data_IF_508587729764
#
_entry.id   IF_508587729764
#
_cell.length_a   1.000
_cell.length_b   1.000
_cell.length_c   1.000
_cell.angle_alpha   90.00
_cell.angle_beta   90.00
_cell.angle_gamma   90.00
#
_symmetry.space_group_name_H-M   'P 1'
#
loop_
_entity.id
_entity.type
_entity.pdbx_description
1 polymer ?
#
# COMPACT_ATOMS: atom_id res chain seq x y z
N UNK A 1 4.77 -0.91 -19.70
CA UNK A 1 4.72 -1.85 -18.70
C UNK A 1 5.81 -1.74 -17.88
N UNK A 2 5.56 -1.33 -16.27
CA UNK A 2 7.14 -0.92 -15.32
C UNK A 2 7.31 -2.14 -14.78
N UNK A 3 8.59 -2.47 -14.07
CA UNK A 3 8.99 -3.05 -13.32
C UNK A 3 9.93 -2.70 -12.29
N UNK A 4 9.62 -3.13 -11.06
CA UNK A 4 10.77 -3.08 -10.18
C UNK A 4 11.31 -4.21 -9.52
N UNK A 5 12.78 -4.26 -9.53
CA UNK A 5 13.57 -5.55 -9.17
C UNK A 5 14.28 -4.99 -7.91
N UNK A 6 13.68 -5.70 -6.94
CA UNK A 6 14.59 -5.59 -5.86
C UNK A 6 15.46 -6.72 -5.50
N UNK A 7 16.58 -6.61 -5.67
CA UNK A 7 17.73 -8.25 -5.93
C UNK A 7 18.81 -8.24 -4.67
N UNK A 8 18.46 -9.30 -4.09
CA UNK A 8 19.43 -9.81 -2.94
C UNK A 8 19.89 -8.17 -1.93
N UNK A 9 18.43 -7.82 -1.29
CA UNK A 9 18.86 -6.73 -0.72
C UNK A 9 19.07 -6.88 0.91
N UNK A 10 20.13 -6.60 1.61
CA UNK A 10 20.03 -6.74 2.70
C UNK A 10 20.68 -5.15 3.69
N UNK A 11 19.69 -5.21 4.92
CA UNK A 11 19.65 -4.28 5.81
C UNK A 11 20.20 -4.64 7.14
N UNK A 12 21.22 -4.31 7.02
CA UNK A 12 21.74 -3.47 8.71
C UNK A 12 21.92 -2.59 9.08
N UNK A 13 21.04 -2.68 10.61
CA UNK A 13 21.58 -1.00 11.22
C UNK A 13 22.52 -1.50 12.24
N UNK A 14 23.10 0.20 12.17
CA UNK A 14 24.08 -0.20 13.83
C UNK A 14 23.11 0.53 15.14
N UNK A 15 23.17 0.24 16.00
CA UNK A 15 22.21 0.70 16.91
C UNK A 15 23.23 1.32 18.17
N UNK A 16 22.93 2.25 18.63
CA UNK A 16 24.73 2.69 19.56
C UNK A 16 23.78 1.98 20.99
N UNK A 17 24.28 0.97 21.57
CA UNK A 17 24.49 -0.10 22.60
C UNK A 17 24.03 -1.37 22.13
N UNK A 18 23.27 -1.29 21.21
CA UNK A 18 22.47 -3.08 20.81
C UNK A 18 23.28 -3.50 19.59
N UNK A 19 24.68 -3.00 19.30
CA UNK A 19 24.96 -3.71 18.36
C UNK A 19 24.40 -3.41 16.89
N UNK A 20 24.63 -4.43 15.98
CA UNK A 20 24.31 -4.64 14.89
C UNK A 20 22.42 -5.33 14.81
N UNK A 21 21.63 -5.02 14.04
CA UNK A 21 20.72 -5.57 13.71
C UNK A 21 20.28 -5.97 12.70
N UNK A 22 20.47 -7.15 11.60
CA UNK A 22 19.39 -7.56 10.74
C UNK A 22 18.39 -7.05 10.40
N UNK A 23 18.20 -6.37 9.59
CA UNK A 23 16.61 -6.06 9.32
C UNK A 23 15.98 -7.19 8.03
N UNK A 24 17.30 -6.69 7.63
CA UNK A 24 17.11 -7.50 5.53
C UNK A 24 18.03 -8.24 5.77
N UNK A 25 17.98 -9.59 5.26
CA UNK A 25 19.12 -10.40 4.73
C UNK A 25 18.62 -11.24 3.07
N UNK A 26 19.36 -10.63 2.32
CA UNK A 26 19.26 -11.39 0.96
C UNK A 26 17.82 -11.06 0.28
N UNK A 27 16.91 -10.24 0.51
CA UNK A 27 15.38 -10.41 0.09
C UNK A 27 15.70 -10.20 -1.50
N UNK A 28 14.70 -10.99 -2.32
CA UNK A 28 14.89 -10.71 -3.56
C UNK A 28 12.66 -10.52 -3.91
N UNK A 29 12.47 -9.67 -4.83
CA UNK A 29 11.41 -9.99 -5.71
C UNK A 29 11.05 -9.17 -6.60
N UNK A 30 10.19 -9.19 -7.45
CA UNK A 30 9.64 -8.42 -9.01
C UNK A 30 8.52 -8.18 -8.52
N UNK A 31 8.26 -6.71 -8.42
CA UNK A 31 6.87 -5.96 -8.92
C UNK A 31 6.56 -5.54 -10.29
N UNK A 32 5.64 -5.98 -10.97
CA UNK A 32 5.13 -5.31 -12.02
C UNK A 32 3.78 -4.53 -11.92
N UNK A 33 3.94 -3.59 -12.95
CA UNK A 33 2.62 -3.19 -13.32
C UNK A 33 1.41 -3.90 -13.70
N UNK A 34 0.00 -3.80 -13.19
CA UNK A 34 -0.75 -4.71 -13.21
C UNK A 34 -1.31 -5.98 -12.20
N UNK A 35 -0.07 -6.03 -11.68
CA UNK A 35 0.23 -7.23 -10.80
C UNK A 35 0.20 -6.65 -8.84
N UNK A 36 -0.50 -7.26 -8.41
CA UNK A 36 -0.53 -7.35 -6.92
C UNK A 36 0.53 -8.25 -5.64
N UNK A 37 1.67 -7.57 -5.20
CA UNK A 37 1.90 -8.82 -4.49
C UNK A 37 1.69 -8.17 -2.90
N UNK A 38 1.26 -9.13 -2.21
CA UNK A 38 1.25 -9.39 -0.68
C UNK A 38 2.52 -9.31 -0.15
N UNK A 39 2.85 -8.70 0.94
CA UNK A 39 4.08 -8.88 1.69
C UNK A 39 3.62 -8.57 3.54
N UNK A 40 3.21 -9.97 3.64
CA UNK A 40 3.37 -10.41 5.04
C UNK A 40 4.25 -10.70 5.77
N UNK A 41 4.24 -10.92 7.25
CA UNK A 41 4.92 -11.21 8.47
C UNK A 41 4.37 -10.57 9.62
N UNK A 42 5.00 -11.06 10.64
CA UNK A 42 4.69 -10.42 12.17
C UNK A 42 5.10 -8.86 12.23
N UNK A 43 5.13 -8.12 13.00
CA UNK A 43 5.78 -6.93 13.48
C UNK A 43 7.22 -7.16 13.88
N UNK A 44 7.43 -6.66 13.27
CA UNK A 44 9.61 -6.56 12.86
C UNK A 44 10.28 -7.35 12.09
N UNK A 45 9.15 -7.94 11.21
CA UNK A 45 9.81 -9.29 9.95
C UNK A 45 10.65 -7.95 9.19
N UNK A 46 10.64 -7.08 9.06
CA UNK A 46 11.51 -6.37 7.96
C UNK A 46 10.81 -5.80 7.17
N UNK A 47 9.24 -5.65 6.97
CA UNK A 47 8.72 -5.20 5.84
C UNK A 47 8.40 -3.55 5.86
N UNK A 48 8.66 -2.82 6.81
CA UNK A 48 8.71 -1.78 7.31
C UNK A 48 9.83 -0.96 6.03
N UNK A 49 11.09 -1.92 6.40
CA UNK A 49 12.07 -1.38 5.75
C UNK A 49 12.12 -1.61 4.62
N UNK A 50 11.46 -2.92 4.03
CA UNK A 50 11.55 -2.61 2.52
C UNK A 50 10.52 -1.30 1.85
N UNK A 51 9.80 -1.04 2.72
CA UNK A 51 9.19 0.14 2.18
C UNK A 51 9.73 1.22 2.31
N UNK A 52 10.31 1.83 2.96
CA UNK A 52 11.53 2.92 3.31
C UNK A 52 12.41 2.28 2.20
N UNK A 53 13.15 1.72 1.99
CA UNK A 53 14.24 1.36 0.78
C UNK A 53 13.35 1.56 -0.67
N UNK A 54 12.18 1.32 -0.65
CA UNK A 54 11.21 1.57 -2.11
C UNK A 54 11.47 2.58 -2.20
N UNK A 55 11.10 3.62 -1.02
CA UNK A 55 10.85 4.71 -0.88
C UNK A 55 11.72 6.28 -0.97
N UNK A 56 12.90 5.18 -1.24
CA UNK A 56 14.33 6.19 -0.83
C UNK A 56 14.50 6.88 0.20
N UNK A 57 14.00 6.35 1.77
CA UNK A 57 14.37 6.84 2.91
C UNK A 57 15.01 6.29 3.70
N UNK A 58 15.42 4.79 3.23
CA UNK A 58 16.74 3.98 3.46
C UNK A 58 17.31 3.82 2.13
N UNK A 59 18.76 3.22 2.64
CA UNK A 59 19.72 2.91 1.71
C UNK A 59 19.73 1.25 2.05
N UNK A 60 20.04 0.06 1.05
CA UNK A 60 20.53 -1.21 1.18
C UNK A 60 21.78 -0.56 1.66
N UNK A 61 22.28 -2.18 2.48
CA UNK A 61 23.65 -2.45 2.76
C UNK A 61 24.37 -2.88 1.91
N UNK A 62 23.70 -3.71 1.71
CA UNK A 62 24.12 -4.57 -0.21
C UNK A 62 23.02 -5.21 -0.78
N UNK A 63 22.88 -5.58 -2.17
CA UNK A 63 22.25 -5.72 -3.03
C UNK A 63 21.75 -4.60 -3.82
N UNK A 64 20.42 -4.20 -4.40
CA UNK A 64 20.48 -3.42 -5.93
C UNK A 64 18.91 -3.58 -5.46
N UNK A 65 18.51 -2.57 -5.89
CA UNK A 65 16.89 -2.16 -6.39
C UNK A 65 16.90 -1.09 -7.62
N UNK A 66 16.31 -2.03 -8.51
CA UNK A 66 16.58 -1.59 -10.28
C UNK A 66 14.78 -1.23 -10.56
N UNK A 67 14.38 -0.11 -11.21
CA UNK A 67 13.48 0.08 -12.06
C UNK A 67 13.56 0.51 -13.56
N UNK A 68 13.01 -0.30 -14.42
CA UNK A 68 12.88 -1.18 -15.59
C UNK A 68 14.45 -0.85 -16.11
N UNK A 69 15.27 -2.28 -15.08
CA UNK A 69 16.18 -2.37 -15.27
C UNK A 69 17.58 -1.53 -15.14
N UNK A 70 17.31 -0.20 -14.65
CA UNK A 70 18.36 0.69 -14.04
C UNK A 70 18.05 0.99 -12.38
N UNK A 71 19.12 0.97 -12.27
CA UNK A 71 19.56 1.69 -11.03
C UNK A 71 18.53 2.84 -10.41
N UNK A 72 18.00 2.39 -9.29
CA UNK A 72 17.61 3.91 -8.26
C UNK A 72 18.20 4.90 -8.47
N UNK A 73 18.14 5.98 -9.03
CA UNK A 73 18.89 7.16 -8.76
C UNK A 73 18.42 7.76 -7.25
N UNK A 74 19.85 8.12 -6.76
CA UNK A 74 19.86 8.72 -5.29
C UNK A 74 19.48 10.02 -4.86
N UNK A 75 19.76 10.91 -6.43
CA UNK A 75 19.66 12.29 -6.39
C UNK A 75 18.84 12.96 -7.49
N UNK A 76 18.92 14.51 -7.68
CA UNK A 76 18.45 14.95 -8.58
C UNK A 76 17.33 14.74 -9.35
N UNK A 77 17.09 15.03 -10.69
CA UNK A 77 15.82 14.98 -11.68
C UNK A 77 15.48 13.29 -11.82
N UNK A 78 16.33 12.61 -11.90
CA UNK A 78 16.24 11.16 -12.00
C UNK A 78 15.60 10.66 -10.37
N UNK A 79 15.70 11.12 -9.20
CA UNK A 79 15.23 10.36 -8.51
C UNK A 79 13.90 10.79 -8.28
N UNK A 80 13.50 12.42 -8.80
CA UNK A 80 12.18 12.82 -8.78
C UNK A 80 11.31 11.98 -9.82
N UNK A 81 12.22 11.71 -11.08
CA UNK A 81 11.00 10.92 -12.14
C UNK A 81 10.52 9.13 -11.36
N UNK A 82 11.75 8.95 -10.50
CA UNK A 82 11.18 7.60 -9.73
C UNK A 82 10.43 8.06 -8.69
N UNK A 83 10.40 8.79 -8.00
CA UNK A 83 9.44 9.23 -6.92
C UNK A 83 7.94 9.55 -7.55
N UNK A 84 7.89 9.78 -8.99
CA UNK A 84 6.56 10.33 -9.45
C UNK A 84 5.68 8.45 -9.71
N UNK A 85 7.00 7.97 -10.42
CA UNK A 85 6.39 6.30 -11.04
C UNK A 85 6.13 5.34 -9.64
N UNK A 86 6.60 5.72 -8.55
CA UNK A 86 6.47 4.98 -6.96
C UNK A 86 5.99 5.91 -6.07
N UNK A 87 4.69 5.44 -5.70
CA UNK A 87 4.48 6.33 -4.15
C UNK A 87 4.15 5.12 -3.07
N UNK A 88 3.40 6.03 -2.58
CA UNK A 88 3.30 5.02 -1.11
C UNK A 88 2.25 5.96 -0.44
N UNK A 89 1.23 4.64 0.15
CA UNK A 89 0.01 5.15 0.98
C UNK A 89 0.70 4.57 2.44
N UNK A 90 0.59 5.83 3.21
CA UNK A 90 1.19 5.26 4.88
C UNK A 90 0.14 4.33 5.77
N UNK A 91 0.36 3.56 6.53
CA UNK A 91 -0.60 3.35 7.76
C UNK A 91 -1.26 4.05 8.57
N UNK A 92 -0.78 5.85 8.65
CA UNK A 92 -1.31 6.66 9.83
C UNK A 92 -1.90 7.48 8.42
N UNK A 93 -3.32 8.04 8.18
CA UNK A 93 -3.23 8.88 7.52
C UNK A 93 -3.34 10.50 8.38
N UNK A 94 -3.79 9.85 9.76
CA UNK A 94 -3.36 10.99 10.53
C UNK A 94 -1.90 11.69 10.14
N UNK A 95 -1.01 10.80 10.96
CA UNK A 95 0.18 11.72 10.27
C UNK A 95 0.39 11.59 8.96
N UNK A 96 0.37 11.35 8.00
CA UNK A 96 0.48 11.63 6.59
C UNK A 96 0.23 12.67 5.97
N UNK A 97 -0.90 13.25 6.69
CA UNK A 97 -1.74 14.55 6.59
C UNK A 97 -1.79 15.76 7.21
N UNK A 98 -0.97 16.88 6.84
CA UNK A 98 -0.74 17.99 7.68
C UNK A 98 -2.00 19.05 7.96
N UNK A 99 -2.84 18.30 9.47
CA UNK A 99 -4.30 19.03 9.96
C UNK A 99 -4.42 20.26 9.90
N UNK A 100 -3.49 21.38 9.15
CA UNK A 100 -3.25 22.56 8.78
C UNK A 100 -3.85 23.13 7.44
N UNK A 101 -3.75 21.84 6.64
CA UNK A 101 -4.26 22.18 5.43
C UNK A 101 -5.48 21.73 4.97
N UNK A 102 -5.84 22.29 3.85
CA UNK A 102 -7.58 21.59 3.35
C UNK A 102 -7.07 20.61 2.27
N UNK A 103 -7.92 19.73 2.48
CA UNK A 103 -8.00 18.32 1.46
C UNK A 103 -7.65 18.99 -0.17
N UNK A 104 -8.55 20.17 -0.86
CA UNK A 104 -7.88 20.43 -1.52
C UNK A 104 -6.14 20.58 -1.71
N UNK A 105 -5.10 21.18 -1.00
CA UNK A 105 -3.88 21.35 -0.77
C UNK A 105 -3.64 20.32 -0.74
N UNK A 106 -3.81 19.48 0.09
CA UNK A 106 -3.29 18.13 -0.02
C UNK A 106 -2.66 17.40 -1.78
N UNK A 107 -3.71 17.74 -2.43
CA UNK A 107 -3.83 16.87 -3.58
C UNK A 107 -3.91 17.99 -4.47
N UNK A 108 -3.66 19.25 -5.00
CA UNK A 108 -3.05 20.02 -5.41
C UNK A 108 -1.52 20.39 -5.45
N UNK A 109 -0.72 19.79 -4.36
CA UNK A 109 0.75 19.84 -4.01
C UNK A 109 1.25 18.97 -5.14
N UNK A 110 1.26 17.65 -5.01
CA UNK A 110 1.68 16.84 -5.88
C UNK A 110 0.98 17.20 -7.03
N UNK A 111 -0.39 17.34 -7.55
CA UNK A 111 -0.47 17.79 -9.23
C UNK A 111 0.83 18.67 -9.59
N UNK A 112 0.94 19.92 -8.99
CA UNK A 112 1.73 21.23 -9.40
C UNK A 112 3.00 20.68 -9.40
N UNK A 113 3.75 19.86 -7.98
CA UNK A 113 4.85 19.39 -8.18
C UNK A 113 5.48 18.75 -9.24
N UNK A 114 4.74 17.58 -9.72
CA UNK A 114 5.16 16.75 -10.52
C UNK A 114 4.71 17.09 -11.79
N UNK A 115 3.95 18.38 -12.44
CA UNK A 115 3.40 18.88 -13.42
C UNK A 115 2.20 17.79 -13.85
N UNK A 116 1.65 17.60 -13.10
CA UNK A 116 0.63 16.56 -13.90
C UNK A 116 -0.42 16.77 -14.82
N UNK A 117 -0.62 18.06 -14.39
CA UNK A 117 -1.45 18.89 -15.50
C UNK A 117 -1.44 20.23 -15.51
N UNK A 118 -1.85 21.61 -16.79
CA UNK A 118 -1.84 22.74 -16.81
C UNK A 118 -2.33 23.34 -15.51
N UNK A 119 -1.76 24.50 -15.06
CA UNK A 119 -2.09 24.89 -14.04
C UNK A 119 -3.92 25.74 -13.82
N UNK A 120 -4.42 25.88 -15.26
CA UNK A 120 -5.79 26.17 -15.00
C UNK A 120 -6.92 24.57 -15.02
N UNK A 121 -5.81 23.47 -15.65
CA UNK A 121 -6.32 22.35 -15.10
C UNK A 121 -6.87 21.48 -13.68
N UNK A 122 -6.28 22.24 -12.35
CA UNK A 122 -5.65 21.67 -11.43
C UNK A 122 -6.83 21.64 -10.30
N UNK A 123 -7.71 22.03 -10.58
CA UNK A 123 -9.05 22.44 -9.70
C UNK A 123 -9.87 20.87 -10.01
N UNK A 124 -9.90 21.29 -11.50
CA UNK A 124 -10.77 20.06 -11.82
C UNK A 124 -10.39 18.28 -11.67
N UNK A 125 -8.55 18.34 -11.85
CA UNK A 125 -8.38 17.07 -11.77
C UNK A 125 -8.19 17.05 -10.16
N UNK A 126 -8.12 17.73 -9.08
CA UNK A 126 -8.74 17.46 -7.61
C UNK A 126 -10.07 16.77 -7.82
N UNK A 127 -11.06 17.18 -8.33
CA UNK A 127 -12.63 16.72 -8.19
C UNK A 127 -12.33 15.31 -8.77
N UNK A 128 -11.77 14.85 -9.73
CA UNK A 128 -11.50 13.47 -10.28
C UNK A 128 -11.25 13.17 -9.55
N UNK A 129 -9.99 13.40 -8.98
CA UNK A 129 -9.00 12.61 -7.62
C UNK A 129 -9.93 12.45 -6.78
N UNK A 130 -11.07 13.04 -6.25
CA UNK A 130 -12.08 13.07 -5.04
C UNK A 130 -13.02 11.99 -6.01
N UNK A 131 -13.70 11.95 -6.96
CA UNK A 131 -14.80 11.06 -7.00
C UNK A 131 -14.09 9.57 -7.12
N UNK A 132 -12.98 10.07 -8.10
CA UNK A 132 -11.66 8.06 -8.12
C UNK A 132 -11.92 7.55 -6.97
N UNK A 133 -11.80 8.28 -5.79
CA UNK A 133 -11.80 7.46 -4.95
C UNK A 133 -13.15 7.37 -3.69
N UNK A 134 -14.35 7.61 -5.06
CA UNK A 134 -16.01 7.68 -3.91
C UNK A 134 -15.50 8.68 -2.95
N UNK A 135 -15.66 9.93 -2.76
CA UNK A 135 -15.56 10.88 -2.21
C UNK A 135 -16.50 11.90 -2.83
N UNK A 136 -17.41 12.43 -2.69
CA UNK A 136 -18.25 14.01 -3.10
C UNK A 136 -16.78 14.95 -2.36
N UNK A 137 -16.67 15.50 -4.10
CA UNK A 137 -16.06 16.82 -3.86
C UNK A 137 -16.04 17.94 -3.34
N UNK A 138 -17.63 18.28 -3.30
CA UNK A 138 -18.92 19.41 -2.72
C UNK A 138 -18.72 19.32 -1.22
N UNK A 139 -18.26 18.13 -0.91
CA UNK A 139 -18.76 18.11 0.90
C UNK A 139 -17.29 18.09 1.37
N UNK A 140 -16.39 17.77 0.87
CA UNK A 140 -14.72 17.02 1.24
C UNK A 140 -13.38 18.25 0.91
N UNK A 141 -13.71 18.96 -0.12
CA UNK A 141 -12.39 19.51 -0.68
C UNK A 141 -12.10 20.61 0.09
N UNK A 142 -12.74 21.60 0.27
CA UNK A 142 -12.68 22.69 1.85
C UNK A 142 -12.22 22.09 2.69
N UNK A 143 -12.81 20.88 3.60
CA UNK A 143 -12.19 20.59 4.95
C UNK A 143 -10.90 20.41 5.04
N UNK A 144 -10.65 20.29 6.27
CA UNK A 144 -9.48 20.20 6.78
C UNK A 144 -9.38 18.14 7.04
N UNK A 145 -8.49 17.39 7.19
CA UNK A 145 -8.32 16.08 7.59
C UNK A 145 -9.01 16.03 9.00
N UNK A 146 -9.07 16.31 10.15
CA UNK A 146 -9.49 16.33 11.31
C UNK A 146 -11.03 15.99 11.67
N UNK A 147 -11.97 16.74 10.20
CA UNK A 147 -13.09 16.98 9.91
C UNK A 147 -13.38 15.80 9.21
N UNK A 148 -13.05 14.76 8.63
CA UNK A 148 -13.31 13.77 7.91
C UNK A 148 -12.99 12.63 8.81
N UNK A 149 -14.09 11.72 8.39
CA UNK A 149 -14.03 9.72 9.23
C UNK A 149 -12.85 9.67 8.35
N UNK A 150 -12.40 8.33 9.29
CA UNK A 150 -11.28 7.31 9.25
C UNK A 150 -11.01 6.98 8.06
N UNK A 151 -12.33 6.72 7.09
CA UNK A 151 -12.27 5.79 6.05
C UNK A 151 -12.21 7.05 4.56
N UNK A 152 -12.93 8.33 4.98
CA UNK A 152 -12.44 9.58 4.28
C UNK A 152 -11.38 9.62 3.96
N UNK A 153 -10.48 10.30 5.23
CA UNK A 153 -8.82 10.60 5.42
C UNK A 153 -8.05 9.11 4.57
N UNK A 154 -8.13 7.96 4.83
CA UNK A 154 -7.35 7.07 3.83
C UNK A 154 -7.77 7.17 2.69
N UNK A 155 -9.08 7.19 2.17
CA UNK A 155 -9.54 7.79 0.91
C UNK A 155 -8.91 9.05 0.04
N UNK A 156 -8.76 9.66 0.73
CA UNK A 156 -7.60 11.00 0.49
C UNK A 156 -6.25 10.98 0.91
N UNK A 157 -5.54 9.69 1.48
CA UNK A 157 -4.21 9.68 1.56
C UNK A 157 -4.17 8.68 0.16
N UNK A 158 -4.94 7.95 -0.14
CA UNK A 158 -4.85 7.29 -1.61
C UNK A 158 -5.11 7.93 -3.10
N UNK A 159 -6.14 9.49 -2.69
CA UNK A 159 -6.02 10.00 -4.03
C UNK A 159 -4.80 10.77 -4.13
N UNK A 160 -3.95 10.86 -2.81
CA UNK A 160 -3.29 12.18 -2.98
C UNK A 160 -2.13 11.35 -3.77
N UNK A 161 -1.92 10.03 -3.07
CA UNK A 161 -0.51 9.24 -3.64
C UNK A 161 -1.03 8.82 -5.47
N UNK A 162 -2.02 8.78 -5.69
CA UNK A 162 -2.98 8.18 -7.04
C UNK A 162 -2.23 9.79 -8.33
N UNK A 163 -2.68 11.27 -7.46
CA UNK A 163 -2.27 12.48 -7.73
C UNK A 163 -1.09 12.74 -9.12
N UNK A 164 0.13 11.75 -8.36
CA UNK A 164 0.82 11.91 -9.74
C UNK A 164 1.25 10.89 -10.54
N UNK A 165 -0.22 10.13 -10.33
CA UNK A 165 0.14 8.94 -11.88
C UNK A 165 1.03 7.84 -11.61
N UNK A 166 1.35 6.99 -10.47
CA UNK A 166 1.99 6.69 -10.68
C UNK A 166 1.35 5.44 -11.39
N UNK A 167 2.87 4.55 -11.57
CA UNK A 167 2.93 2.82 -12.15
C UNK A 167 3.25 1.76 -11.31
N UNK A 168 3.24 2.06 -9.91
CA UNK A 168 4.04 1.49 -8.48
C UNK A 168 3.25 2.23 -7.66
N UNK A 169 2.87 1.21 -6.66
CA UNK A 169 2.15 1.81 -5.39
C UNK A 169 2.51 0.51 -4.29
N UNK A 170 3.27 1.44 -3.06
CA UNK A 170 3.60 0.58 -2.20
C UNK A 170 2.37 0.67 -1.18
N UNK A 171 1.15 -0.25 -0.37
CA UNK A 171 0.57 0.50 0.02
C UNK A 171 0.97 -0.24 1.98
N UNK A 172 1.01 0.48 2.94
CA UNK A 172 1.93 0.08 3.93
C UNK A 172 0.63 0.27 5.11
N UNK A 173 -0.17 -0.86 5.51
CA UNK A 173 -0.77 -1.60 6.48
C UNK A 173 -2.12 -0.40 5.83
N UNK A 174 -2.46 -0.30 4.67
CA UNK A 174 -4.05 0.74 4.15
C UNK A 174 -5.03 0.33 5.27
N UNK A 175 -5.38 -0.19 5.55
CA UNK A 175 -6.43 -0.67 6.63
C UNK A 175 -6.55 -0.62 8.27
N UNK A 176 -5.30 -0.92 8.78
CA UNK A 176 -4.85 -1.30 9.61
C UNK A 176 -5.69 -0.59 10.84
N UNK A 177 -5.56 0.52 10.82
CA UNK A 177 -6.30 2.00 11.16
C UNK A 177 -7.56 1.84 11.38
N UNK A 178 -8.47 1.09 10.37
CA UNK A 178 -9.74 1.54 9.94
C UNK A 178 -10.70 -0.09 10.70
N UNK A 179 -11.95 0.51 11.06
CA UNK A 179 -13.18 -0.20 11.66
C UNK A 179 -13.58 -1.49 10.47
N UNK A 180 -13.80 -2.51 10.66
CA UNK A 180 -14.07 -3.85 10.03
C UNK A 180 -14.86 -3.43 8.86
N UNK A 181 -15.92 -2.85 9.24
CA UNK A 181 -16.97 -2.63 8.35
C UNK A 181 -16.16 -1.74 7.18
N UNK A 182 -15.24 -0.71 7.45
CA UNK A 182 -14.70 0.40 6.16
C UNK A 182 -13.29 -0.59 5.59
N UNK A 183 -12.86 -1.35 6.30
CA UNK A 183 -11.88 -2.05 6.14
C UNK A 183 -11.97 -2.45 4.16
N UNK A 184 -13.01 -3.36 4.18
CA UNK A 184 -13.21 -4.16 2.47
C UNK A 184 -13.70 -3.04 1.55
N UNK A 185 -14.12 -2.05 2.03
CA UNK A 185 -14.79 -0.64 1.12
C UNK A 185 -13.33 -0.15 0.38
N UNK A 186 -12.36 -0.09 1.56
CA UNK A 186 -11.06 0.71 1.11
C UNK A 186 -10.01 -0.17 -0.03
N UNK A 187 -10.40 -2.06 0.39
CA UNK A 187 -9.52 -2.45 -0.42
C UNK A 187 -10.44 -2.92 -1.34
N UNK A 188 -11.38 -2.76 -1.85
CA UNK A 188 -11.98 -2.96 -2.85
C UNK A 188 -11.69 -2.00 -4.17
N UNK A 189 -11.63 -0.12 -3.23
CA UNK A 189 -11.33 0.62 -3.91
C UNK A 189 -9.97 0.44 -4.31
N UNK A 190 -8.91 -0.34 -3.31
CA UNK A 190 -7.75 -0.06 -3.93
C UNK A 190 -7.70 -1.18 -5.52
N UNK A 191 -8.33 -2.11 -5.19
CA UNK A 191 -8.42 -2.85 -6.27
C UNK A 191 -8.91 -2.68 -7.74
N UNK A 192 -9.93 -2.25 -7.46
CA UNK A 192 -10.80 -1.26 -8.50
C UNK A 192 -9.66 -0.52 -9.34
N UNK A 193 -8.98 0.64 -8.48
CA UNK A 193 -8.24 1.52 -9.11
C UNK A 193 -6.61 0.86 -9.96
N UNK A 194 -6.44 -0.44 -8.90
CA UNK A 194 -4.94 -0.92 -9.32
C UNK A 194 -5.65 -1.38 -10.57
N UNK A 195 -6.79 -2.50 -10.82
CA UNK A 195 -6.91 -2.41 -12.27
C UNK A 195 -7.13 -2.04 -13.39
N UNK A 196 -8.35 -0.31 -12.88
CA UNK A 196 -8.32 0.44 -14.18
C UNK A 196 -7.32 1.02 -14.09
N UNK A 197 -6.12 0.90 -13.49
CA UNK A 197 -4.62 2.22 -13.69
C UNK A 197 -3.69 1.11 -14.19
N UNK A 198 -4.03 -0.25 -14.15
CA UNK A 198 -2.38 -0.95 -14.42
C UNK A 198 -1.58 -0.87 -13.60
N UNK A 199 -1.39 -0.43 -11.99
CA UNK A 199 -1.11 -0.11 -11.04
C UNK A 199 -0.11 -1.59 -10.54
N UNK A 200 1.29 -1.61 -10.73
CA UNK A 200 1.56 -2.75 -9.69
C UNK A 200 1.69 -2.21 -8.11
N UNK A 201 1.03 -3.31 -7.43
CA UNK A 201 0.69 -2.77 -5.88
C UNK A 201 1.31 -3.78 -4.80
N UNK A 202 2.50 -3.30 -3.97
CA UNK A 202 3.49 -3.69 -3.16
C UNK A 202 2.09 -3.91 -1.87
N UNK A 203 1.44 -4.84 -0.86
CA UNK A 203 0.36 -4.60 -0.59
C UNK A 203 0.71 -5.05 0.89
N UNK A 204 1.69 -4.52 1.94
CA UNK A 204 2.16 -4.52 3.23
C UNK A 204 1.08 -5.02 4.12
N UNK A 205 0.68 -6.28 4.84
CA UNK A 205 0.14 -6.16 5.92
C UNK A 205 0.51 -7.26 6.83
N UNK A 206 -0.02 -7.62 7.93
CA UNK A 206 0.17 -8.62 8.85
C UNK A 206 -1.09 -9.63 8.90
N UNK A 207 -2.34 -9.21 8.17
CA UNK A 207 -3.99 -9.64 8.00
C UNK A 207 -3.36 -10.47 6.49
N UNK A 208 -3.48 -12.20 6.86
CA UNK A 208 -3.55 -13.21 5.68
C UNK A 208 -5.07 -13.03 4.96
N UNK A 209 -6.45 -12.61 5.88
CA UNK A 209 -7.42 -12.83 5.08
C UNK A 209 -7.34 -11.44 4.07
N UNK A 210 -6.81 -10.43 3.89
CA UNK A 210 -6.75 -9.30 3.34
C UNK A 210 -5.25 -9.07 2.35
N UNK A 211 -4.74 -9.76 2.92
CA UNK A 211 -3.75 -10.63 1.91
C UNK A 211 -4.11 -11.17 0.68
N UNK A 212 -4.53 -11.98 0.45
CA UNK A 212 -5.70 -13.23 0.09
C UNK A 212 -6.28 -12.51 -0.89
N UNK A 213 -7.31 -11.78 -0.19
CA UNK A 213 -8.07 -11.78 -0.98
C UNK A 213 -7.59 -10.24 -1.86
N UNK A 214 -6.39 -9.52 -1.85
CA UNK A 214 -6.11 -8.17 -2.57
C UNK A 214 -4.91 -8.45 -3.58
N UNK A 215 -4.51 -9.80 -3.29
CA UNK A 215 -2.85 -10.45 -3.69
C UNK A 215 -2.78 -11.13 -4.69
N UNK A 216 -2.01 -11.05 -5.92
CA UNK A 216 -2.01 -12.19 -6.86
C UNK A 216 -1.06 -13.61 -6.68
N UNK A 217 0.11 -12.51 -5.60
CA UNK A 217 1.26 -13.45 -5.18
C UNK A 217 1.22 -12.67 -3.90
N UNK A 218 1.77 -13.95 -2.71
CA UNK A 218 2.56 -13.36 -1.23
C UNK A 218 3.64 -14.20 -1.16
N UNK A 219 4.77 -13.35 -0.67
CA UNK A 219 5.62 -13.13 0.16
C UNK A 219 5.54 -12.89 1.92
N UNK A 220 6.07 -14.20 2.37
CA UNK A 220 6.75 -14.40 3.78
C UNK A 220 7.53 -14.06 4.32
N UNK A 221 7.44 -12.72 5.01
CA UNK A 221 8.32 -12.21 5.51
C UNK A 221 9.14 -12.69 7.03
N UNK A 222 9.99 -13.20 7.51
CA UNK A 222 10.22 -13.57 8.74
C UNK A 222 11.41 -13.07 9.19
N UNK A 223 12.15 -12.53 10.03
CA UNK A 223 13.46 -12.16 10.73
C UNK A 223 14.34 -11.56 9.67
N UNK A 224 13.62 -10.84 8.68
CA UNK A 224 13.95 -10.16 7.35
C UNK A 224 14.22 -11.04 6.41
N UNK A 225 14.11 -12.01 6.40
CA UNK A 225 14.06 -13.50 5.01
C UNK A 225 13.24 -13.34 4.41
N UNK A 226 12.61 -14.09 3.07
CA UNK A 226 11.50 -14.37 2.57
C UNK A 226 11.40 -16.13 2.78
N UNK A 227 10.47 -16.60 3.65
CA UNK A 227 10.96 -17.75 4.21
C UNK A 227 9.62 -18.60 3.11
N UNK A 228 8.92 -17.78 2.75
CA UNK A 228 7.49 -18.58 1.64
C UNK A 228 6.97 -18.03 0.49
N UNK A 229 7.02 -18.29 -0.85
CA UNK A 229 6.57 -17.13 -1.77
C UNK A 229 5.44 -18.45 -3.15
N UNK A 230 4.48 -17.57 -2.96
CA UNK A 230 4.14 -18.32 -4.13
C UNK A 230 2.39 -17.71 -4.44
N UNK A 231 1.41 -18.76 -5.16
CA UNK A 231 0.01 -17.67 -5.25
C UNK A 231 -0.79 -17.26 -3.99
N UNK A 232 -1.12 -16.51 -3.85
CA UNK A 232 -1.85 -16.00 -2.49
C UNK A 232 -3.18 -17.21 -2.18
N UNK A 233 -3.66 -18.19 -2.43
CA UNK A 233 -4.33 -19.32 -2.43
C UNK A 233 -3.34 -20.46 -2.36
N UNK A 234 -2.13 -20.63 -2.83
CA UNK A 234 -1.21 -21.66 -2.41
C UNK A 234 -0.62 -21.51 -0.88
N UNK A 235 0.04 -20.32 -0.49
CA UNK A 235 0.45 -19.87 0.26
C UNK A 235 -0.03 -19.70 1.86
N UNK A 236 -1.39 -19.13 1.91
CA UNK A 236 -2.54 -19.21 2.42
C UNK A 236 -3.38 -20.43 3.36
N UNK A 237 -3.76 -21.22 1.68
CA UNK A 237 -4.76 -22.35 2.00
C UNK A 237 -4.04 -23.31 2.09
N UNK A 238 -2.43 -23.71 2.01
CA UNK A 238 -1.56 -25.20 1.75
C UNK A 238 -0.12 -24.46 2.05
N UNK A 239 -0.11 -23.54 3.53
CA UNK A 239 1.42 -23.22 3.88
C UNK A 239 2.76 -24.25 3.91
N UNK A 240 3.69 -24.09 3.39
CA UNK A 240 4.84 -25.30 3.97
C UNK A 240 5.51 -24.93 4.66
N UNK A 241 5.74 -23.86 4.95
CA UNK A 241 6.86 -23.46 5.87
C UNK A 241 5.91 -23.07 7.42
N UNK A 242 6.74 -24.18 8.10
CA UNK A 242 6.35 -24.17 9.74
C UNK A 242 6.17 -22.73 10.29
N UNK A 243 6.71 -21.72 10.40
CA UNK A 243 6.23 -20.45 10.32
C UNK A 243 5.02 -19.54 9.86
N UNK A 244 4.93 -19.98 8.61
CA UNK A 244 3.40 -20.02 7.44
C UNK A 244 2.27 -20.23 8.13
N UNK A 245 2.54 -21.33 8.67
CA UNK A 245 1.60 -22.06 9.08
C UNK A 245 1.27 -22.01 10.50
N UNK A 246 2.16 -21.60 11.80
CA UNK A 246 1.84 -20.61 12.77
C UNK A 246 1.11 -19.50 13.05
N UNK A 247 1.91 -18.58 11.46
CA UNK A 247 0.95 -17.22 11.54
C UNK A 247 -0.29 -17.42 10.70
N UNK A 248 -0.87 -18.83 10.48
CA UNK A 248 -2.39 -18.81 9.52
C UNK A 248 -2.82 -19.78 11.09
N UNK A 249 -2.29 -20.51 11.49
CA UNK A 249 -3.16 -20.83 12.91
C UNK A 249 -3.32 -19.64 14.02
N UNK A 250 -2.87 -18.59 13.81
CA UNK A 250 -2.61 -17.54 15.55
C UNK A 250 -3.48 -16.51 13.76
N UNK A 251 -4.44 -16.22 12.42
CA UNK A 251 -5.40 -15.43 12.39
C UNK A 251 -6.25 -16.08 12.33
N UNK A 252 -7.50 -14.98 12.57
CA UNK A 252 -9.33 -15.39 12.32
C UNK A 252 -9.45 -16.07 11.07
N UNK A 253 -10.15 -17.11 10.83
CA UNK A 253 -10.57 -18.01 9.72
C UNK A 253 -10.92 -16.97 8.48
N UNK A 254 -9.56 -17.28 7.61
CA UNK A 254 -9.54 -15.83 5.80
C UNK A 254 -10.98 -16.59 5.26
N UNK A 255 -11.73 -17.45 5.48
CA UNK A 255 -13.44 -17.54 5.34
C UNK A 255 -14.82 -17.30 5.78
N UNK A 256 -14.46 -17.49 6.99
CA UNK A 256 -15.43 -16.65 8.14
C UNK A 256 -15.52 -15.45 8.20
N UNK A 257 -14.16 -14.33 7.83
CA UNK A 257 -14.60 -12.83 7.60
C UNK A 257 -15.09 -12.76 6.54
N UNK A 258 -14.97 -13.18 5.44
CA UNK A 258 -16.09 -12.95 4.30
C UNK A 258 -17.72 -13.33 4.42
N UNK A 259 -18.27 -14.33 4.87
CA UNK A 259 -19.29 -15.03 5.17
C UNK A 259 -20.37 -13.57 5.67
N UNK A 260 -20.23 -13.14 7.19
CA UNK A 260 -20.55 -12.61 7.61
C UNK A 260 -21.08 -10.87 7.20
N UNK A 261 -20.21 -11.12 5.77
CA UNK A 261 -20.19 -9.40 5.18
C UNK A 261 -21.23 -9.78 4.03
N UNK A 262 -21.52 -10.97 3.46
CA UNK A 262 -22.63 -10.99 2.26
C UNK A 262 -23.68 -11.11 2.91
N UNK A 263 -23.86 -11.71 4.49
CA UNK A 263 -25.09 -12.28 5.18
C UNK A 263 -26.32 -11.07 5.00
N UNK A 264 -25.21 -9.67 5.90
CA UNK A 264 -25.88 -8.16 5.95
C UNK A 264 -26.30 -7.53 4.98
N UNK A 265 -26.02 -7.67 3.60
CA UNK A 265 -26.25 -7.13 2.51
C UNK A 265 -27.73 -7.39 1.83
N UNK A 266 -28.40 -8.79 2.08
CA UNK A 266 -29.96 -9.54 0.93
C UNK A 266 -30.91 -9.31 2.34
N UNK A 267 -30.44 -8.85 3.74
CA UNK A 267 -31.36 -8.48 4.78
C UNK A 267 -32.50 -7.07 4.63
N UNK A 268 -32.61 -6.61 3.96
CA UNK A 268 -33.49 -5.29 3.68
C UNK A 268 -34.07 -5.18 2.75
N UNK A 269 -35.13 -5.94 2.21
CA UNK A 269 -36.44 -6.02 1.72
C UNK A 269 -37.24 -7.41 1.88
N UNK A 270 -38.59 -6.95 2.86
CA UNK A 270 -39.48 -7.76 3.03
C UNK A 270 -40.24 -6.87 4.36
N UNK A 271 -41.28 -6.30 3.95
CA UNK A 271 -41.99 -6.12 5.09
C UNK A 271 -42.82 -4.86 4.95
N UNK A 272 -44.14 -4.49 4.10
CA UNK A 272 -44.82 -3.71 3.76
C UNK A 272 -46.20 -4.59 4.17
N UNK A 273 -46.85 -4.99 4.44
CA UNK A 273 -48.40 -5.02 4.45
C UNK A 273 -48.93 -4.15 5.52
#
# INVERSE_FOLDING_TARGET
MTVLEFDCVSKVYSVRGAGRITALDEVSFTLESGRTIGLVGQSGSGKSTIAKILTQLETPTSGEVRLDGQPIPRRGAGLRAYRQKLRMVFQDPFASLNPYHSIRYHLERPLRLDHVVPKAEVDDEVRRLLERVRLDPDAVIDRRPHELSGGQRQRVAIARALASRPKLLVADEPVSMLDVSIRMGVLNLLADLQREEGLGVLYITHDLATARHFSDEILVLNQGRVVERGSADDVILRPQHPYTQALRAASPDPDEHFATTSASASGIHGGAQ
#
